data_IF_564879255072
#
_entry.id   IF_564879255072
#
_cell.length_a   1.000
_cell.length_b   1.000
_cell.length_c   1.000
_cell.angle_alpha   90.00
_cell.angle_beta   90.00
_cell.angle_gamma   90.00
#
_symmetry.space_group_name_H-M   'P 1'
#
loop_
_entity.id
_entity.type
_entity.pdbx_description
1 polymer ?
#
# COMPACT_ATOMS: atom_id res chain seq x y z
N UNK A 1 72.97 -18.13 43.66
CA UNK A 1 72.86 -18.17 42.38
C UNK A 1 71.92 -19.25 42.03
N UNK A 2 70.91 -18.75 41.26
CA UNK A 2 69.99 -18.75 39.60
C UNK A 2 68.47 -18.52 40.09
N UNK A 3 67.40 -17.51 39.56
CA UNK A 3 67.12 -17.08 39.24
C UNK A 3 65.87 -18.08 38.20
N UNK A 4 64.68 -17.84 38.48
CA UNK A 4 62.85 -18.34 37.80
C UNK A 4 62.08 -17.81 38.31
N UNK A 5 61.05 -17.43 38.59
CA UNK A 5 60.04 -17.19 37.51
C UNK A 5 59.23 -17.96 37.53
N UNK A 6 57.58 -17.88 37.62
CA UNK A 6 56.83 -16.54 37.21
C UNK A 6 55.52 -16.83 37.87
N UNK A 7 54.69 -15.37 38.17
CA UNK A 7 53.63 -15.48 38.94
C UNK A 7 52.22 -16.07 38.30
N UNK A 8 51.70 -16.93 38.39
CA UNK A 8 50.10 -17.28 38.05
C UNK A 8 48.64 -16.70 38.92
N UNK A 9 48.30 -15.72 39.33
CA UNK A 9 46.80 -15.72 40.08
C UNK A 9 45.73 -15.74 38.73
N UNK A 10 45.16 -16.92 39.24
CA UNK A 10 43.82 -17.43 38.41
C UNK A 10 42.86 -16.42 39.06
N UNK A 11 42.82 -15.88 38.38
CA UNK A 11 41.48 -15.17 38.44
C UNK A 11 40.34 -15.10 37.14
N UNK A 12 39.50 -16.36 37.94
CA UNK A 12 38.72 -16.99 37.43
C UNK A 12 37.38 -15.65 37.00
N UNK A 13 37.11 -14.79 36.76
CA UNK A 13 35.93 -14.10 36.01
C UNK A 13 34.96 -14.59 35.14
N UNK A 14 34.05 -15.37 36.55
CA UNK A 14 33.20 -15.40 35.28
C UNK A 14 31.92 -14.49 34.54
N UNK A 15 32.42 -14.14 33.59
CA UNK A 15 31.91 -13.70 32.58
C UNK A 15 30.43 -14.45 32.43
N UNK A 16 29.37 -13.89 32.91
CA UNK A 16 27.79 -14.20 32.16
C UNK A 16 27.56 -13.87 30.75
N UNK A 17 27.79 -14.50 29.83
CA UNK A 17 27.18 -14.32 28.31
C UNK A 17 26.26 -13.77 28.65
N UNK A 18 25.50 -12.68 29.12
CA UNK A 18 23.95 -12.50 28.30
C UNK A 18 24.13 -12.63 27.09
N UNK A 19 23.65 -13.79 26.61
CA UNK A 19 22.85 -13.90 25.04
C UNK A 19 22.15 -12.75 25.24
N UNK A 20 21.94 -11.98 23.80
CA UNK A 20 20.93 -11.02 23.73
C UNK A 20 19.47 -12.02 23.98
N UNK A 21 18.77 -10.97 24.76
CA UNK A 21 17.22 -12.18 24.59
C UNK A 21 16.97 -11.55 22.82
N UNK A 22 16.64 -12.46 22.20
CA UNK A 22 15.89 -12.40 20.67
C UNK A 22 15.28 -11.62 21.24
N UNK A 23 15.23 -10.22 21.14
CA UNK A 23 13.99 -9.21 20.77
C UNK A 23 13.66 -9.66 19.30
N UNK A 24 12.43 -10.02 19.27
CA UNK A 24 11.77 -10.20 18.37
C UNK A 24 12.24 -8.54 17.49
N UNK A 25 12.87 -8.33 16.18
CA UNK A 25 13.09 -7.27 15.56
C UNK A 25 11.59 -7.05 14.92
N UNK A 26 10.69 -6.70 15.54
CA UNK A 26 9.42 -5.83 14.70
C UNK A 26 10.23 -5.28 13.24
N UNK A 27 9.82 -5.66 12.27
CA UNK A 27 10.60 -5.16 10.92
C UNK A 27 9.76 -3.59 10.88
N UNK A 28 10.35 -2.73 10.53
CA UNK A 28 9.93 -1.24 11.21
C UNK A 28 8.80 -1.08 9.62
N UNK A 29 9.27 -2.13 8.77
CA UNK A 29 8.73 -2.22 7.63
C UNK A 29 6.70 -2.85 7.58
N UNK A 30 6.21 -3.53 8.37
CA UNK A 30 5.14 -4.00 8.38
C UNK A 30 4.52 -3.89 9.75
N UNK A 31 3.13 -3.57 9.72
CA UNK A 31 2.18 -3.51 10.61
C UNK A 31 1.00 -5.00 10.73
N UNK A 32 0.45 -5.55 11.73
CA UNK A 32 -0.48 -6.16 11.96
C UNK A 32 -1.19 -5.83 13.21
N UNK A 33 -1.11 -4.49 13.61
CA UNK A 33 -1.66 -3.56 14.95
C UNK A 33 -2.72 -3.20 14.28
N UNK A 34 -4.13 -3.05 14.90
CA UNK A 34 -5.11 -2.56 14.45
C UNK A 34 -4.88 -0.58 15.14
N UNK A 35 -4.60 -0.08 15.75
CA UNK A 35 -4.12 0.89 16.40
C UNK A 35 -2.77 1.75 15.52
N UNK A 36 -3.50 2.94 15.23
CA UNK A 36 -2.75 3.86 14.52
C UNK A 36 -1.61 4.56 15.66
N UNK A 37 -0.54 4.58 15.24
CA UNK A 37 0.55 5.65 15.93
C UNK A 37 1.37 6.46 15.30
N UNK A 38 1.18 7.57 15.32
CA UNK A 38 1.50 8.76 14.18
C UNK A 38 2.49 9.30 15.62
N UNK A 39 3.97 9.71 14.91
CA UNK A 39 5.04 10.60 15.74
C UNK A 39 3.94 12.33 15.67
N UNK A 40 4.05 12.76 16.86
CA UNK A 40 3.89 13.97 17.33
C UNK A 40 4.06 15.00 16.25
N UNK A 41 5.56 14.84 15.54
CA UNK A 41 5.65 15.74 14.36
C UNK A 41 5.36 15.48 13.13
N UNK A 42 4.90 14.21 12.85
CA UNK A 42 4.30 13.95 11.43
C UNK A 42 2.78 15.02 10.91
N UNK A 43 2.95 15.38 9.87
CA UNK A 43 1.45 15.88 9.04
C UNK A 43 1.46 15.01 8.42
N UNK A 44 0.67 14.57 8.71
CA UNK A 44 -0.67 13.71 7.66
C UNK A 44 -0.59 14.76 6.33
N UNK A 45 -0.93 15.66 6.22
CA UNK A 45 -1.05 16.37 4.41
C UNK A 45 0.09 16.42 3.78
N UNK A 46 0.91 15.41 3.61
CA UNK A 46 2.27 14.78 2.85
C UNK A 46 2.07 15.69 1.57
N UNK A 47 1.37 15.74 0.78
CA UNK A 47 0.78 16.06 -0.75
C UNK A 47 0.75 17.73 -0.59
N UNK A 48 0.92 18.71 0.38
CA UNK A 48 1.14 19.96 0.14
C UNK A 48 2.09 20.47 0.25
N UNK A 49 3.31 19.56 0.25
CA UNK A 49 5.00 19.97 -0.21
C UNK A 49 5.01 19.71 -1.53
N UNK A 50 4.38 19.12 -2.40
CA UNK A 50 4.80 18.97 -3.51
C UNK A 50 4.18 20.48 -4.84
N UNK A 51 4.42 20.97 -5.86
CA UNK A 51 4.33 21.62 -6.57
C UNK A 51 2.79 20.67 -7.19
N UNK A 52 2.05 21.92 -7.15
CA UNK A 52 0.82 22.21 -7.89
C UNK A 52 0.92 21.70 -9.04
N UNK A 53 1.83 22.20 -10.25
CA UNK A 53 2.05 21.48 -11.35
C UNK A 53 2.26 20.46 -11.53
N UNK A 54 2.52 19.87 -11.13
CA UNK A 54 3.13 18.36 -11.19
C UNK A 54 1.82 17.34 -11.17
N UNK A 55 1.99 16.29 -12.42
CA UNK A 55 0.51 15.75 -13.06
C UNK A 55 1.07 14.33 -12.30
N UNK A 56 -0.27 13.85 -12.01
CA UNK A 56 -0.79 12.67 -10.67
C UNK A 56 0.33 11.58 -11.21
N UNK A 57 0.60 11.61 -12.81
CA UNK A 57 1.23 10.31 -13.17
C UNK A 57 2.99 10.90 -12.93
N UNK A 58 3.33 11.82 -12.50
CA UNK A 58 4.77 11.73 -12.04
C UNK A 58 4.87 11.77 -10.35
N UNK A 59 3.97 11.36 -9.22
CA UNK A 59 3.75 11.23 -8.01
C UNK A 59 4.17 9.84 -7.97
N UNK A 60 5.08 9.34 -7.31
CA UNK A 60 5.04 8.21 -6.36
C UNK A 60 4.31 8.22 -4.90
N UNK A 61 3.09 7.41 -5.18
CA UNK A 61 2.37 7.39 -4.38
C UNK A 61 1.83 5.82 -3.57
N UNK A 62 1.95 6.04 -2.27
CA UNK A 62 1.55 4.74 -1.73
C UNK A 62 -0.41 4.59 -1.89
N UNK A 63 -0.25 3.19 -1.89
CA UNK A 63 -1.16 2.72 -1.69
C UNK A 63 -1.79 1.37 -0.65
N UNK A 64 -2.93 0.88 -0.88
CA UNK A 64 -3.17 -0.46 -0.30
C UNK A 64 -4.06 -1.29 -0.87
N UNK A 65 -3.57 -2.87 -1.57
CA UNK A 65 -4.30 -3.52 -1.86
C UNK A 65 -5.18 -4.13 -1.15
N UNK A 66 -6.62 -4.19 -1.91
CA UNK A 66 -7.62 -4.67 -1.52
C UNK A 66 -8.06 -3.96 0.23
N UNK A 67 -7.97 -2.93 -0.04
CA UNK A 67 -8.24 -1.82 0.60
C UNK A 67 -8.87 -2.00 2.07
N UNK A 68 -10.06 -2.32 2.23
CA UNK A 68 -11.12 -2.89 2.94
C UNK A 68 -11.05 -4.00 3.52
N UNK A 69 -10.17 -5.05 2.56
CA UNK A 69 -10.11 -6.14 3.53
C UNK A 69 -10.07 -6.31 5.07
N UNK A 70 -10.57 -5.96 6.03
CA UNK A 70 -10.15 -5.99 7.66
C UNK A 70 -11.04 -7.34 7.87
N UNK A 71 -11.55 -8.19 7.22
CA UNK A 71 -12.18 -9.16 8.36
C UNK A 71 -12.04 -10.61 6.98
N UNK A 72 -12.60 -11.75 7.48
CA UNK A 72 -12.97 -12.79 7.49
C UNK A 72 -11.42 -13.58 7.58
N UNK A 73 -10.56 -13.44 8.48
CA UNK A 73 -9.60 -13.93 8.97
C UNK A 73 -8.57 -14.18 8.09
N UNK A 74 -7.24 -14.87 8.23
CA UNK A 74 -6.04 -14.90 7.64
C UNK A 74 -6.05 -15.25 6.63
N UNK A 75 -7.10 -16.00 5.48
CA UNK A 75 -7.56 -16.21 4.21
C UNK A 75 -7.53 -14.65 3.18
N UNK A 76 -8.27 -13.87 3.92
CA UNK A 76 -9.21 -12.88 3.38
C UNK A 76 -8.27 -11.34 4.22
N UNK A 77 -7.69 -11.30 5.05
CA UNK A 77 -7.23 -10.52 5.74
C UNK A 77 -6.09 -9.32 5.15
N UNK A 78 -5.50 -8.75 4.61
CA UNK A 78 -4.91 -7.59 3.95
C UNK A 78 -4.49 -6.17 4.32
N UNK A 79 -4.96 -5.94 5.20
CA UNK A 79 -5.32 -4.50 5.93
C UNK A 79 -5.35 -4.70 7.21
N UNK A 80 -4.47 -4.12 8.20
CA UNK A 80 -4.69 -3.98 9.74
C UNK A 80 -5.28 -2.49 10.44
N UNK A 81 -5.20 -1.75 9.53
CA UNK A 81 -5.98 -0.29 9.58
C UNK A 81 -6.93 -0.02 8.91
N UNK A 82 -8.53 0.36 9.62
CA UNK A 82 -9.24 0.81 9.17
C UNK A 82 -9.22 2.01 7.88
N UNK A 83 -10.00 2.30 7.09
CA UNK A 83 -9.65 3.03 6.28
C UNK A 83 -9.19 4.24 6.75
N UNK A 84 -9.77 5.24 7.59
CA UNK A 84 -9.38 6.83 8.19
C UNK A 84 -7.46 6.61 8.32
N UNK A 85 -7.34 5.67 9.50
CA UNK A 85 -5.96 5.54 9.87
C UNK A 85 -4.99 5.32 8.13
N UNK A 86 -5.62 4.53 7.51
CA UNK A 86 -4.61 4.29 6.22
C UNK A 86 -4.09 5.77 5.68
N UNK A 87 -5.64 6.40 5.66
CA UNK A 87 -5.39 7.99 4.86
C UNK A 87 -4.79 8.86 6.08
N UNK A 88 -4.84 8.79 7.35
CA UNK A 88 -3.81 8.95 8.14
C UNK A 88 -2.52 8.57 8.17
N UNK A 89 -2.14 7.44 7.89
CA UNK A 89 -0.70 7.03 8.17
C UNK A 89 0.06 7.49 6.54
N UNK A 90 -0.92 7.64 5.57
CA UNK A 90 -0.20 8.58 3.93
C UNK A 90 -0.47 7.96 2.75
N UNK A 91 -1.43 6.84 2.90
CA UNK A 91 -1.66 5.83 1.92
C UNK A 91 -2.96 7.66 1.29
N UNK A 92 -2.45 7.14 0.05
CA UNK A 92 -3.66 7.94 -1.07
C UNK A 92 -3.96 7.48 -2.01
N UNK A 93 -3.10 5.96 -2.40
CA UNK A 93 -4.03 4.91 -3.30
C UNK A 93 -5.52 3.89 -2.40
N UNK A 94 -6.29 3.71 -3.22
CA UNK A 94 -7.28 2.85 -2.73
C UNK A 94 -7.39 1.97 -3.70
N UNK A 95 -8.05 0.54 -3.54
CA UNK A 95 -8.14 -0.96 -4.05
C UNK A 95 -9.29 -1.31 -3.50
N UNK A 96 -10.69 -0.84 -4.10
CA UNK A 96 -12.35 -1.29 -3.27
C UNK A 96 -12.54 -2.25 -4.69
N UNK A 97 -12.47 -3.35 -3.56
CA UNK A 97 -13.51 -4.18 -4.56
C UNK A 97 -15.18 -4.28 -3.98
N UNK A 98 -15.76 -3.80 -4.87
CA UNK A 98 -17.43 -3.56 -4.12
C UNK A 98 -18.33 -4.37 -5.50
N UNK A 99 -19.31 -5.01 -4.78
CA UNK A 99 -20.30 -5.46 -5.15
C UNK A 99 -21.36 -5.25 -5.61
N UNK A 100 -22.19 -5.02 -6.29
CA UNK A 100 -23.78 -4.99 -6.26
C UNK A 100 -24.95 -5.67 -6.12
N UNK A 101 -25.72 -5.69 -4.51
CA UNK A 101 -26.67 -6.21 -4.00
C UNK A 101 -27.62 -5.13 -4.42
N UNK A 102 -29.08 -5.44 -5.29
CA UNK A 102 -30.37 -4.65 -5.44
C UNK A 102 -29.49 -2.67 -5.83
N UNK A 103 -29.60 -2.11 -4.54
CA UNK A 103 -29.46 -1.01 -5.03
C UNK A 103 -28.09 -0.16 -3.74
N UNK A 104 -27.69 -1.16 -3.68
CA UNK A 104 -26.55 -1.45 -2.43
C UNK A 104 -25.32 -1.42 -3.25
N UNK A 105 -23.91 -1.14 -2.73
CA UNK A 105 -22.92 -1.25 -3.03
C UNK A 105 -22.00 -1.69 -1.88
N UNK A 106 -21.58 -2.71 -1.39
CA UNK A 106 -20.68 -3.17 -0.24
C UNK A 106 -19.78 -3.15 -0.96
N UNK A 107 -18.81 -3.50 -0.15
CA UNK A 107 -17.79 -3.72 -0.32
C UNK A 107 -17.16 -4.68 -0.09
N UNK A 108 -16.44 -5.92 -0.64
CA UNK A 108 -16.02 -7.40 -0.27
C UNK A 108 -14.64 -8.06 -0.57
N UNK A 109 -14.20 -8.56 0.59
CA UNK A 109 -13.00 -9.35 -0.64
C UNK A 109 -13.29 -11.01 -1.03
N UNK A 110 -14.20 -10.98 -2.41
CA UNK A 110 -14.49 -12.37 -2.84
C UNK A 110 -16.10 -12.51 -2.20
N UNK A 111 -15.82 -13.52 -1.76
CA UNK A 111 -17.39 -13.77 -0.93
C UNK A 111 -17.78 -13.00 0.83
N UNK A 112 -16.39 -12.50 1.10
CA UNK A 112 -16.23 -11.85 2.54
C UNK A 112 -16.85 -10.70 2.40
N UNK A 113 -17.73 -10.35 3.32
CA UNK A 113 -18.27 -8.96 3.53
C UNK A 113 -17.95 -8.12 4.69
N UNK A 114 -16.98 -6.94 3.94
CA UNK A 114 -16.09 -6.52 4.77
C UNK A 114 -16.63 -5.20 5.79
N UNK A 115 -17.84 -5.37 5.59
CA UNK A 115 -18.88 -4.64 7.20
C UNK A 115 -19.27 -3.26 6.70
N UNK A 116 -18.31 -3.02 5.81
CA UNK A 116 -18.79 -1.15 5.19
C UNK A 116 -19.37 -1.50 3.78
N UNK A 117 -19.84 -0.15 3.15
CA UNK A 117 -20.52 0.15 2.02
C UNK A 117 -19.68 1.45 1.10
N UNK A 118 -19.53 1.37 -0.34
CA UNK A 118 -18.80 1.92 -0.70
C UNK A 118 -19.40 3.54 -0.93
N UNK A 119 -20.56 4.04 -0.52
CA UNK A 119 -21.28 4.81 0.19
C UNK A 119 -20.37 5.49 1.14
N UNK A 120 -20.04 4.39 2.42
CA UNK A 120 -19.78 4.62 3.43
C UNK A 120 -18.26 5.25 3.27
N UNK A 121 -17.31 4.67 2.52
CA UNK A 121 -15.89 4.82 2.17
C UNK A 121 -15.89 5.98 1.33
N UNK A 122 -16.59 6.40 0.75
CA UNK A 122 -16.60 7.87 -0.23
C UNK A 122 -16.63 9.09 1.01
N UNK A 123 -17.74 8.73 2.15
CA UNK A 123 -18.00 9.90 3.00
C UNK A 123 -16.89 10.36 3.78
N UNK A 124 -16.18 8.78 3.83
CA UNK A 124 -14.72 8.80 5.09
C UNK A 124 -13.75 9.61 4.16
N UNK A 125 -13.65 9.41 3.04
CA UNK A 125 -12.66 10.44 1.64
C UNK A 125 -13.06 11.22 1.97
N UNK A 126 -14.31 12.05 1.98
CA UNK A 126 -14.76 13.24 1.56
C UNK A 126 -14.33 14.46 2.79
N UNK A 127 -14.82 13.31 4.03
CA UNK A 127 -14.73 14.07 5.69
C UNK A 127 -12.93 14.43 5.32
N UNK A 128 -11.64 13.11 5.05
CA UNK A 128 -10.78 13.20 4.82
C UNK A 128 -10.00 14.52 4.27
N UNK A 129 -10.62 14.19 3.18
CA UNK A 129 -10.35 15.76 2.23
C UNK A 129 -10.52 17.13 2.38
N UNK A 130 -12.09 17.33 3.17
CA UNK A 130 -12.29 18.32 3.89
C UNK A 130 -11.46 18.69 4.88
N UNK A 131 -10.79 17.81 5.76
CA UNK A 131 -9.87 18.42 6.79
C UNK A 131 -8.16 18.26 6.28
N UNK A 132 -8.13 17.50 5.01
CA UNK A 132 -6.73 17.63 4.10
C UNK A 132 -6.52 18.47 2.74
N UNK A 133 -7.11 19.88 2.67
CA UNK A 133 -8.15 19.95 1.01
C UNK A 133 -6.49 20.49 0.42
N UNK A 134 -4.81 19.83 0.81
CA UNK A 134 -4.05 19.62 0.00
C UNK A 134 -4.01 18.30 -0.79
N UNK A 135 -4.34 17.29 -0.15
CA UNK A 135 -4.32 16.22 -0.38
C UNK A 135 -5.25 16.07 -1.68
N UNK A 136 -4.94 14.55 -2.40
CA UNK A 136 -6.04 13.72 -3.36
C UNK A 136 -6.02 12.21 -3.08
N UNK A 137 -7.24 11.72 -3.26
CA UNK A 137 -7.23 9.96 -2.96
C UNK A 137 -7.41 9.77 -4.13
N UNK A 138 -6.76 8.45 -4.78
CA UNK A 138 -7.04 7.63 -6.09
C UNK A 138 -7.88 6.31 -5.55
N UNK A 139 -8.96 6.53 -6.31
CA UNK A 139 -9.83 5.41 -5.96
C UNK A 139 -10.15 4.74 -6.94
N UNK A 140 -9.84 3.08 -6.94
CA UNK A 140 -10.24 1.83 -7.92
C UNK A 140 -11.50 1.46 -7.56
N UNK A 141 -12.20 1.23 -8.23
CA UNK A 141 -13.36 0.25 -7.66
C UNK A 141 -12.93 -0.98 -9.05
N UNK A 142 -13.32 -1.84 -8.37
CA UNK A 142 -13.15 -3.66 -9.02
C UNK A 142 -13.98 -3.80 -8.64
N UNK A 143 -15.11 -4.36 -9.60
CA UNK A 143 -16.35 -5.10 -9.69
C UNK A 143 -15.98 -6.25 -9.27
N UNK A 144 -16.45 -6.70 -8.45
CA UNK A 144 -16.65 -8.30 -7.65
C UNK A 144 -17.63 -9.12 -7.98
N UNK A 145 -17.68 -10.40 -7.76
CA UNK A 145 -18.78 -11.32 -7.95
C UNK A 145 -19.28 -11.08 -9.42
N UNK A 146 -20.51 -11.07 -9.10
CA UNK A 146 -21.72 -10.89 -10.44
C UNK A 146 -22.21 -9.59 -10.95
N UNK A 147 -22.48 -9.14 -12.31
CA UNK A 147 -23.22 -8.21 -12.75
C UNK A 147 -22.35 -6.73 -12.34
N UNK A 148 -21.06 -6.70 -13.35
CA UNK A 148 -20.02 -6.20 -13.24
C UNK A 148 -20.59 -4.61 -13.80
N UNK A 149 -21.59 -4.97 -14.66
CA UNK A 149 -21.90 -3.92 -15.06
C UNK A 149 -23.13 -2.58 -14.39
N UNK A 150 -23.66 -3.68 -13.33
CA UNK A 150 -24.17 -2.77 -12.17
C UNK A 150 -23.77 -2.30 -11.30
N UNK A 151 -22.45 -2.61 -11.00
CA UNK A 151 -21.10 -1.53 -9.89
C UNK A 151 -21.41 -0.66 -10.48
N UNK A 152 -21.04 -0.46 -12.19
CA UNK A 152 -20.51 0.79 -12.63
C UNK A 152 -21.82 1.95 -12.72
N UNK A 153 -22.81 1.28 -13.05
CA UNK A 153 -24.66 1.83 -13.24
C UNK A 153 -24.16 2.49 -11.28
N UNK A 154 -24.12 1.90 -10.83
CA UNK A 154 -24.72 2.34 -9.08
C UNK A 154 -23.92 3.52 -9.23
N UNK A 155 -22.44 3.29 -9.28
CA UNK A 155 -21.67 4.08 -9.15
C UNK A 155 -21.41 5.37 -9.52
N UNK A 156 -21.89 5.51 -10.58
CA UNK A 156 -21.61 6.69 -11.66
C UNK A 156 -23.04 7.97 -11.37
N UNK A 157 -24.37 6.86 -10.90
CA UNK A 157 -25.00 7.38 -10.13
C UNK A 157 -25.20 8.26 -8.97
N UNK A 158 -24.00 7.35 -8.34
CA UNK A 158 -24.14 8.24 -6.44
C UNK A 158 -23.29 9.18 -6.95
N UNK A 159 -22.44 9.42 -7.75
CA UNK A 159 -20.87 10.40 -8.08
C UNK A 159 -21.96 11.80 -8.74
N UNK A 160 -22.81 11.41 -9.67
CA UNK A 160 -23.54 11.97 -10.73
C UNK A 160 -23.91 13.94 -9.50
N UNK A 161 -23.06 14.30 -10.82
CA UNK A 161 -22.94 16.18 -10.46
C UNK A 161 -22.25 16.30 -9.42
N UNK A 162 -21.49 15.79 -8.86
CA UNK A 162 -20.43 15.34 -7.40
C UNK A 162 -19.24 15.97 -8.19
N UNK A 163 -18.79 17.49 -7.40
CA UNK A 163 -17.78 18.28 -7.54
C UNK A 163 -16.20 18.11 -7.04
N UNK A 164 -16.77 17.13 -5.94
CA UNK A 164 -15.40 16.39 -5.05
C UNK A 164 -14.54 15.29 -6.00
N UNK A 165 -15.45 14.67 -7.07
CA UNK A 165 -14.86 13.89 -7.85
C UNK A 165 -14.16 14.25 -8.99
N UNK A 166 -13.19 13.37 -9.46
CA UNK A 166 -12.77 13.60 -10.73
C UNK A 166 -12.98 12.22 -11.57
N UNK A 167 -13.50 12.36 -12.68
CA UNK A 167 -13.82 11.00 -13.42
C UNK A 167 -13.87 11.42 -14.87
N UNK A 168 -12.78 12.21 -15.40
CA UNK A 168 -11.75 12.69 -16.73
C UNK A 168 -10.85 11.52 -16.89
N UNK A 169 -10.66 10.90 -18.13
CA UNK A 169 -9.89 10.32 -18.34
C UNK A 169 -8.28 11.13 -18.91
N UNK A 170 -8.35 12.20 -18.69
CA UNK A 170 -6.79 13.30 -18.59
C UNK A 170 -6.26 13.28 -17.48
N UNK A 171 -5.30 12.61 -17.57
CA UNK A 171 -3.98 12.77 -16.04
C UNK A 171 -4.30 14.36 -16.19
N UNK A 172 -4.46 14.73 -14.17
CA UNK A 172 -4.81 16.34 -13.90
C UNK A 172 -3.20 16.02 -13.37
N UNK A 173 -2.96 17.76 -13.21
CA UNK A 173 -2.27 18.51 -12.61
C UNK A 173 -2.59 18.11 -10.96
N UNK A 174 -1.89 18.10 -9.93
CA UNK A 174 -2.50 17.92 -8.96
C UNK A 174 -2.99 18.90 -7.74
N UNK A 175 -2.82 20.46 -8.40
CA UNK A 175 -3.83 21.10 -8.27
C UNK A 175 -5.37 21.38 -8.73
N UNK A 176 -5.16 20.63 -9.82
CA UNK A 176 -7.00 20.35 -10.18
C UNK A 176 -7.93 19.74 -9.33
N UNK A 177 -7.03 19.00 -8.54
CA UNK A 177 -7.78 17.66 -7.75
C UNK A 177 -7.54 17.94 -6.25
N UNK A 178 -6.49 18.83 -5.82
CA UNK A 178 -6.27 19.21 -4.65
C UNK A 178 -7.82 18.87 -4.00
N UNK A 179 -8.25 18.57 -2.60
CA UNK A 179 -9.66 17.93 -1.99
C UNK A 179 -10.28 17.48 -2.96
N UNK A 180 -10.09 16.43 -4.23
CA UNK A 180 -10.83 15.68 -4.67
C UNK A 180 -10.56 14.18 -4.93
N UNK A 181 -11.40 13.23 -4.65
CA UNK A 181 -11.24 11.91 -5.03
C UNK A 181 -11.11 11.64 -6.41
N UNK A 182 -10.58 11.33 -6.80
CA UNK A 182 -9.60 10.85 -8.44
C UNK A 182 -10.41 9.52 -9.14
N UNK A 183 -11.35 9.14 -9.55
CA UNK A 183 -11.45 7.82 -10.01
C UNK A 183 -10.32 7.41 -11.12
N UNK A 184 -10.17 5.81 -10.79
CA UNK A 184 -9.06 5.40 -11.72
C UNK A 184 -9.95 4.25 -12.31
N UNK A 185 -9.49 4.10 -13.82
CA UNK A 185 -9.58 2.92 -14.22
C UNK A 185 -9.02 1.79 -15.30
N UNK A 186 -9.66 0.51 -14.99
CA UNK A 186 -9.12 -0.63 -15.91
C UNK A 186 -10.07 -1.75 -15.74
N UNK A 187 -10.22 -2.64 -16.73
CA UNK A 187 -10.31 -3.68 -17.38
C UNK A 187 -12.05 -3.08 -17.79
N UNK A 188 -12.87 -3.76 -16.37
CA UNK A 188 -14.18 -3.91 -16.58
C UNK A 188 -14.94 -2.41 -15.94
N UNK A 189 -14.57 -1.65 -15.56
CA UNK A 189 -14.54 -0.44 -14.92
C UNK A 189 -14.26 0.87 -15.85
N UNK A 190 -14.69 1.54 -16.17
CA UNK A 190 -14.16 2.61 -17.23
C UNK A 190 -14.69 3.79 -17.10
N UNK A 191 -14.41 4.40 -15.61
CA UNK A 191 -14.55 5.89 -15.13
C UNK A 191 -12.68 6.51 -13.88
N UNK A 192 -12.77 7.69 -14.77
CA UNK A 192 -11.93 8.32 -14.00
C UNK A 192 -10.67 7.92 -14.93
N UNK A 193 -8.82 8.20 -14.25
CA UNK A 193 -7.85 8.37 -15.15
C UNK A 193 -7.26 6.80 -15.29
N UNK A 194 -6.95 6.85 -16.66
CA UNK A 194 -6.20 5.11 -16.80
C UNK A 194 -5.06 4.84 -16.10
N UNK A 195 -5.28 3.51 -15.50
CA UNK A 195 -4.32 3.09 -14.67
C UNK A 195 -3.75 1.76 -15.64
N UNK A 196 -2.75 1.63 -15.31
CA UNK A 196 -1.57 0.32 -15.96
C UNK A 196 -0.69 -0.30 -14.76
N UNK A 197 -1.36 -1.61 -14.60
CA UNK A 197 -1.03 -2.68 -14.08
C UNK A 197 0.52 -2.87 -14.80
N UNK A 198 1.33 -3.01 -13.77
CA UNK A 198 3.19 -4.11 -14.07
C UNK A 198 2.98 -5.48 -13.36
N UNK A 199 1.57 -5.44 -13.02
CA UNK A 199 1.29 -6.66 -12.59
C UNK A 199 0.40 -7.56 -13.57
N UNK A 200 1.06 -9.17 -13.99
CA UNK A 200 0.62 -9.78 -15.02
C UNK A 200 -0.62 -10.74 -14.31
N UNK A 201 -1.65 -11.50 -14.82
CA UNK A 201 -2.69 -12.30 -14.40
C UNK A 201 -1.91 -13.67 -14.15
N UNK A 202 -1.74 -13.83 -11.96
CA UNK A 202 -1.06 -15.12 -11.58
C UNK A 202 0.00 -14.35 -10.44
N UNK A 203 0.64 -13.15 -10.82
CA UNK A 203 1.54 -12.41 -9.92
C UNK A 203 1.25 -12.48 -8.65
N UNK A 204 -0.32 -12.34 -8.41
CA UNK A 204 -0.61 -12.50 -6.95
C UNK A 204 -0.30 -14.38 -5.98
N UNK A 205 0.47 -14.96 -6.83
CA UNK A 205 0.12 -16.41 -6.51
C UNK A 205 1.28 -16.56 -5.83
N UNK A 206 1.94 -16.57 -4.71
CA UNK A 206 3.50 -16.79 -4.03
C UNK A 206 3.51 -18.22 -3.97
N UNK A 207 4.60 -18.86 -4.48
CA UNK A 207 4.80 -20.21 -3.88
C UNK A 207 6.26 -20.01 -3.28
N UNK A 208 7.04 -19.06 -3.52
CA UNK A 208 8.60 -18.79 -3.10
C UNK A 208 8.45 -17.08 -2.83
N UNK A 209 8.58 -16.81 -1.68
CA UNK A 209 9.22 -15.07 -1.06
C UNK A 209 9.84 -14.76 -2.31
N UNK A 210 10.77 -15.39 -2.36
CA UNK A 210 12.21 -15.15 -3.34
C UNK A 210 11.59 -14.53 -4.69
N UNK A 211 10.77 -15.41 -5.06
CA UNK A 211 10.56 -15.33 -6.97
C UNK A 211 9.58 -14.37 -6.51
N UNK A 212 8.44 -14.20 -5.59
CA UNK A 212 7.79 -12.58 -5.64
C UNK A 212 8.91 -11.26 -5.17
N UNK A 213 9.62 -11.34 -4.52
CA UNK A 213 10.38 -10.25 -4.83
C UNK A 213 11.34 -10.20 -6.34
N UNK A 214 11.61 -10.62 -6.83
CA UNK A 214 11.88 -10.45 -8.51
C UNK A 214 10.83 -9.92 -9.12
N UNK A 215 9.70 -10.56 -8.77
CA UNK A 215 8.78 -9.98 -9.50
C UNK A 215 8.38 -8.69 -9.15
N UNK A 216 8.18 -8.51 -7.66
CA UNK A 216 8.56 -7.02 -7.60
C UNK A 216 9.46 -5.97 -8.02
N UNK A 217 10.72 -6.49 -7.91
CA UNK A 217 11.68 -5.39 -8.37
C UNK A 217 11.35 -5.68 -10.12
N UNK A 218 11.40 -6.64 -10.55
CA UNK A 218 10.68 -6.20 -12.46
C UNK A 218 10.03 -5.01 -12.53
N UNK A 219 8.81 -5.55 -11.60
CA UNK A 219 7.63 -4.59 -11.79
C UNK A 219 7.82 -3.22 -12.04
N UNK A 220 8.82 -2.35 -10.07
CA UNK A 220 9.08 -1.55 -9.92
C UNK A 220 10.60 -0.97 -11.53
N UNK A 221 11.08 -1.81 -12.21
CA UNK A 221 12.07 -0.90 -12.70
C UNK A 221 10.94 -0.99 -14.03
N UNK A 222 9.68 -1.72 -14.45
CA UNK A 222 8.56 -1.08 -15.67
C UNK A 222 7.91 0.05 -15.40
N UNK A 223 7.64 0.00 -13.69
CA UNK A 223 7.15 1.70 -13.42
C UNK A 223 7.96 2.81 -13.83
N UNK A 224 9.77 2.70 -13.12
CA UNK A 224 10.25 3.72 -13.63
C UNK A 224 10.28 4.24 -14.93
N UNK A 225 10.30 2.96 -15.88
CA UNK A 225 10.13 3.22 -17.59
C UNK A 225 8.55 4.38 -18.19
N UNK A 226 7.38 3.90 -17.21
CA UNK A 226 6.43 4.03 -17.23
C UNK A 226 5.77 5.51 -17.01
N UNK A 227 6.60 5.33 -15.58
CA UNK A 227 6.21 7.04 -14.86
C UNK A 227 6.09 8.33 -15.50
N UNK A 228 4.67 8.81 -15.33
CA UNK A 228 4.64 10.06 -15.99
C UNK A 228 4.19 9.93 -17.27
N UNK A 229 3.81 9.01 -17.97
CA UNK A 229 3.25 8.64 -18.85
C UNK A 229 1.79 9.15 -18.98
N UNK A 230 0.96 8.87 -20.00
CA UNK A 230 -0.53 8.91 -20.28
C UNK A 230 -1.53 7.97 -19.13
N UNK A 231 -1.02 7.62 -18.19
CA UNK A 231 -1.86 6.30 -17.45
C UNK A 231 -0.84 6.53 -15.91
N UNK A 232 -1.42 6.28 -15.16
CA UNK A 232 -1.10 6.41 -13.55
C UNK A 232 -0.26 4.67 -13.49
N UNK A 233 0.35 4.17 -13.07
CA UNK A 233 0.93 2.65 -13.26
C UNK A 233 0.94 2.13 -11.92
N UNK A 234 0.98 1.07 -11.74
CA UNK A 234 0.63 0.09 -10.61
C UNK A 234 1.41 -0.60 -10.28
N UNK A 235 1.73 -1.14 -9.32
CA UNK A 235 2.96 -2.29 -8.76
C UNK A 235 1.67 -2.58 -7.44
N UNK A 236 1.59 -4.47 -7.30
CA UNK A 236 1.47 -4.96 -6.37
C UNK A 236 2.79 -5.51 -5.33
N UNK A 237 2.78 -4.91 -4.63
CA UNK A 237 3.54 -5.82 -3.44
C UNK A 237 2.46 -6.75 -2.90
N UNK A 238 1.88 -7.15 -3.00
CA UNK A 238 0.77 -8.18 -2.18
C UNK A 238 0.88 -9.29 -2.97
N UNK A 239 0.23 -10.61 -2.43
CA UNK A 239 -0.24 -11.80 -2.72
C UNK A 239 -0.17 -12.72 -1.54
N UNK A 240 -0.64 -14.48 -2.53
CA UNK A 240 -1.08 -15.40 -1.54
C UNK A 240 -0.54 -16.63 -2.00
N UNK A 241 -0.27 -16.99 -0.92
CA UNK A 241 0.32 -18.71 -1.79
C UNK A 241 -1.36 -19.74 -1.30
N UNK A 242 -2.47 -19.72 -1.04
CA UNK A 242 -4.04 -19.97 -0.81
C UNK A 242 -4.13 -19.97 -2.39
N UNK A 243 -3.71 -21.47 -2.73
CA UNK A 243 -4.82 -21.98 -3.48
C UNK A 243 -3.24 -22.27 -4.78
N UNK A 244 -2.09 -22.41 -3.59
CA UNK A 244 -1.08 -23.15 -4.53
C UNK A 244 -0.38 -24.61 -3.46
N UNK A 245 0.05 -25.49 -4.05
CA UNK A 245 0.23 -26.38 -3.16
C UNK A 245 1.16 -26.61 -2.46
N UNK A 246 2.42 -25.84 -2.92
CA UNK A 246 3.90 -25.53 -1.69
C UNK A 246 3.88 -24.13 -1.33
N UNK A 247 2.99 -23.39 -1.39
CA UNK A 247 2.49 -22.06 -0.89
C UNK A 247 1.65 -21.79 0.11
N UNK A 248 0.50 -23.24 0.08
CA UNK A 248 -0.67 -22.92 0.81
C UNK A 248 -0.75 -22.07 2.21
N UNK A 249 0.32 -22.43 2.73
CA UNK A 249 0.44 -21.29 4.49
C UNK A 249 0.57 -20.07 4.21
N UNK A 250 1.04 -19.60 3.27
CA UNK A 250 1.18 -18.02 2.99
C UNK A 250 0.05 -17.24 2.61
N UNK A 251 -0.15 -16.76 3.94
CA UNK A 251 -1.20 -16.26 4.01
C UNK A 251 -1.05 -14.67 3.36
N UNK A 252 -1.97 -13.61 2.76
CA UNK A 252 -1.54 -12.61 2.46
C UNK A 252 -0.62 -11.91 3.74
N UNK A 253 -0.93 -12.24 4.86
CA UNK A 253 -0.33 -11.27 6.21
C UNK A 253 1.26 -11.68 5.71
N UNK A 254 1.74 -13.41 5.58
CA UNK A 254 2.72 -13.91 5.79
C UNK A 254 3.49 -13.75 4.58
N UNK A 255 3.01 -13.13 3.72
CA UNK A 255 3.75 -12.64 2.35
C UNK A 255 4.27 -11.32 3.16
N UNK A 256 3.61 -10.52 3.21
CA UNK A 256 3.72 -8.75 3.77
C UNK A 256 4.59 -8.87 4.87
N UNK A 257 4.81 -9.89 5.88
CA UNK A 257 5.66 -10.17 6.57
C UNK A 257 6.80 -10.40 6.10
N UNK A 258 7.23 -10.92 4.84
CA UNK A 258 8.69 -11.07 4.60
C UNK A 258 8.93 -9.65 2.87
N UNK A 259 7.69 -9.51 2.51
CA UNK A 259 7.96 -8.39 1.16
C UNK A 259 8.11 -7.43 1.90
N UNK A 260 7.24 -6.83 2.92
CA UNK A 260 7.48 -5.48 3.38
C UNK A 260 8.94 -4.88 3.69
N UNK A 261 9.57 -5.72 4.83
CA UNK A 261 10.96 -5.19 5.24
C UNK A 261 11.86 -5.33 3.65
N UNK A 262 11.94 -6.66 3.00
CA UNK A 262 12.65 -6.38 1.44
C UNK A 262 12.14 -5.35 0.77
N UNK A 263 11.00 -4.61 0.69
CA UNK A 263 10.85 -3.63 0.01
C UNK A 263 11.57 -2.63 0.39
N UNK A 264 11.12 -2.06 2.27
CA UNK A 264 11.49 -1.02 2.61
C UNK A 264 13.25 -1.01 2.52
N UNK A 265 14.04 -2.31 2.45
CA UNK A 265 15.40 -2.33 2.19
C UNK A 265 16.14 -2.02 1.26
N UNK A 266 14.94 -2.48 0.08
CA UNK A 266 15.42 -1.87 -1.27
C UNK A 266 15.08 -0.63 -1.44
N UNK A 267 14.08 0.07 -1.51
CA UNK A 267 14.01 1.75 -1.36
C UNK A 267 14.55 2.45 -0.69
N UNK A 268 15.22 1.92 0.46
CA UNK A 268 16.05 2.55 1.24
C UNK A 268 17.83 2.45 0.69
N UNK A 269 17.86 1.48 -0.01
CA UNK A 269 19.09 1.54 -0.60
C UNK A 269 18.89 2.58 -1.64
N UNK A 270 18.29 2.51 -2.47
CA UNK A 270 17.69 3.83 -3.32
C UNK A 270 17.98 5.27 -3.12
N UNK A 271 17.26 4.89 -2.37
CA UNK A 271 17.55 6.68 -1.35
C UNK A 271 19.14 7.20 -0.83
N UNK A 272 19.82 6.00 -0.17
CA UNK A 272 20.98 6.02 0.05
C UNK A 272 21.74 6.50 -0.76
N UNK A 273 21.57 5.95 -2.15
CA UNK A 273 22.39 5.93 -3.66
C UNK A 273 21.86 7.56 -4.04
N UNK A 274 21.30 8.28 -3.79
CA UNK A 274 20.75 9.41 -4.10
C UNK A 274 19.81 9.14 -5.64
N UNK A 275 19.00 8.45 -5.55
CA UNK A 275 18.08 8.32 -6.70
C UNK A 275 16.58 8.31 -6.08
N UNK A 276 16.12 9.16 -6.95
CA UNK A 276 14.20 9.26 -6.79
C UNK A 276 14.02 9.00 -7.69
N UNK A 277 13.50 7.97 -8.19
CA UNK A 277 13.00 7.22 -9.65
C UNK A 277 11.46 7.58 -9.08
N UNK A 278 10.24 8.12 -10.11
CA UNK A 278 8.89 7.80 -10.29
C UNK A 278 9.02 6.05 -10.26
N UNK A 279 8.23 5.83 -9.28
CA UNK A 279 7.23 4.49 -9.07
C UNK A 279 6.00 4.34 -9.62
N UNK A 280 5.06 5.50 -9.57
CA UNK A 280 3.95 5.57 -9.98
C UNK A 280 2.99 5.31 -8.49
N UNK A 281 2.25 4.17 -8.35
CA UNK A 281 1.49 3.29 -7.44
C UNK A 281 1.84 2.24 -6.65
N UNK A 282 2.61 2.23 -5.61
CA UNK A 282 2.94 1.11 -5.09
C UNK A 282 1.53 0.48 -3.96
N UNK A 283 1.21 -0.71 -4.21
CA UNK A 283 -0.17 -0.92 -3.36
C UNK A 283 0.17 -2.08 -2.53
N UNK A 284 0.01 -1.94 -1.23
CA UNK A 284 0.78 -2.72 -0.11
C UNK A 284 -0.05 -3.50 0.58
N UNK A 285 0.46 -4.99 1.12
CA UNK A 285 -0.76 -5.50 1.97
C UNK A 285 -0.08 -5.35 3.75
N UNK A 286 -0.85 -4.72 4.58
CA UNK A 286 -0.01 -4.27 5.88
C UNK A 286 0.79 -3.50 5.93
N UNK A 287 1.20 -2.39 5.06
CA UNK A 287 2.28 -1.58 5.09
C UNK A 287 2.29 -0.81 6.53
N UNK A 288 3.33 -1.14 7.26
CA UNK A 288 3.60 0.29 8.35
C UNK A 288 4.02 1.29 7.75
N UNK A 289 3.91 2.17 9.31
CA UNK A 289 4.38 3.96 8.83
C UNK A 289 5.43 3.83 7.73
N UNK A 290 6.36 3.76 8.46
CA UNK A 290 7.92 3.93 8.40
C UNK A 290 8.13 2.82 6.43
N UNK A 291 7.04 1.99 5.91
CA UNK A 291 7.10 1.71 4.78
C UNK A 291 6.53 3.02 3.89
N UNK A 292 5.35 3.45 4.28
CA UNK A 292 4.77 4.07 3.71
C UNK A 292 5.34 5.70 3.32
N UNK A 293 6.26 5.94 4.65
CA UNK A 293 7.01 7.29 4.19
C UNK A 293 8.24 7.29 3.30
N UNK A 294 8.67 5.95 3.89
CA UNK A 294 9.53 5.46 2.62
C UNK A 294 9.23 5.62 1.34
N UNK A 295 8.36 5.08 0.83
CA UNK A 295 7.55 5.92 -0.43
C UNK A 295 7.15 7.02 -0.69
N UNK A 296 6.99 7.44 0.49
CA UNK A 296 6.26 9.11 0.14
C UNK A 296 7.64 10.02 -0.23
N UNK A 297 8.96 9.94 0.21
CA UNK A 297 10.01 10.21 0.14
C UNK A 297 10.78 10.24 -1.09
N UNK A 298 10.45 9.56 -2.35
CA UNK A 298 10.82 9.69 -3.75
C UNK A 298 9.88 10.86 -4.47
N UNK A 299 9.29 11.40 -3.52
CA UNK A 299 8.75 12.74 -4.27
C UNK A 299 9.34 14.35 -4.01
N UNK A 300 10.84 14.11 -3.17
CA UNK A 300 11.38 15.02 -2.72
C UNK A 300 12.71 14.92 -3.73
#
# INVERSE_FOLDING_TARGET
>A
MKKTNVDQILCVSLLILLLPAKMESHSPAFNDKEQLILPESYNIGWMMELDGDTLLSDITIPGTHDTMALYGGPAAECQAWNLEDQLKAGIRYLDLRVYAFENTLYLMHGIVYEHSTFTKALDTLKVFLSEFPSETVLARVKPDLFDKSKVQELVEKLIEGDSSVWVKSTIPRLDEVRGKIVFVQEDSFMLGVPLLETDTKGDYKVVHVNDKEKEISQHLNLAMNECGGNSLILTYSSGTGIGTFEGMFLTPKRVAEKIDPWLYDYLQMLLAEGSTPCFGIIAMDFPSFDLIQTVIKFNN
#
